data_IF_985553315920
#
_entry.id   IF_985553315920
#
_cell.length_a   1.000
_cell.length_b   1.000
_cell.length_c   1.000
_cell.angle_alpha   90.00
_cell.angle_beta   90.00
_cell.angle_gamma   90.00
#
_symmetry.space_group_name_H-M   'P 1'
#
loop_
_entity.id
_entity.type
_entity.pdbx_description
1 polymer ?
#
# COMPACT_ATOMS: atom_id res chain seq x y z
N UNK A 1 19.06 15.82 -5.37
CA UNK A 1 17.80 14.28 -5.04
C UNK A 1 16.88 14.98 -5.79
N UNK A 2 16.54 13.67 -7.06
CA UNK A 2 15.52 13.28 -8.10
C UNK A 2 14.69 12.72 -8.16
N UNK A 3 13.59 13.15 -7.57
CA UNK A 3 12.14 13.12 -7.30
C UNK A 3 11.22 12.46 -8.49
N UNK A 4 10.93 10.56 -8.44
CA UNK A 4 9.76 10.50 -10.13
C UNK A 4 8.62 9.89 -9.23
N UNK A 5 8.00 10.95 -9.64
CA UNK A 5 6.15 10.17 -9.68
C UNK A 5 5.47 9.67 -11.00
N UNK A 6 5.57 8.39 -10.98
CA UNK A 6 4.78 7.24 -11.44
C UNK A 6 3.31 7.53 -11.33
N UNK A 7 2.04 7.60 -12.36
CA UNK A 7 1.15 7.48 -12.31
C UNK A 7 0.81 6.04 -12.81
N UNK A 8 -0.25 5.66 -13.00
CA UNK A 8 -1.20 4.01 -12.98
C UNK A 8 -0.91 4.14 -14.27
N UNK A 9 -1.19 5.15 -15.61
CA UNK A 9 -0.97 4.88 -17.00
C UNK A 9 0.24 4.60 -17.32
N UNK A 10 1.50 4.67 -16.89
CA UNK A 10 2.78 4.44 -17.21
C UNK A 10 2.97 3.03 -17.21
N UNK A 11 2.07 1.81 -17.04
CA UNK A 11 2.26 0.26 -17.04
C UNK A 11 3.17 -0.54 -17.45
N UNK A 12 3.41 0.57 -18.82
CA UNK A 12 4.21 0.61 -20.00
C UNK A 12 5.45 -0.11 -20.22
N UNK A 13 6.49 -1.35 -19.53
CA UNK A 13 7.91 -1.51 -19.62
C UNK A 13 8.07 -0.68 -18.32
N UNK A 14 7.78 -1.40 -17.07
CA UNK A 14 8.30 -0.57 -15.80
C UNK A 14 10.16 -1.60 -15.50
N UNK A 15 11.10 -1.01 -16.14
CA UNK A 15 12.81 -1.48 -15.85
C UNK A 15 12.31 -0.59 -14.62
N UNK A 16 12.89 -1.31 -13.55
CA UNK A 16 13.52 -1.20 -12.19
C UNK A 16 11.98 -1.71 -11.17
N UNK A 17 12.29 -1.25 -9.93
CA UNK A 17 11.36 -1.15 -8.82
C UNK A 17 10.34 -0.78 -8.95
N UNK A 18 9.25 -1.45 -8.94
CA UNK A 18 7.57 -0.53 -8.56
C UNK A 18 6.73 -1.04 -7.58
N UNK A 19 6.69 -0.03 -6.38
CA UNK A 19 6.35 -0.78 -5.19
C UNK A 19 4.85 -0.40 -4.85
N UNK A 20 4.17 -1.34 -4.94
CA UNK A 20 2.55 -0.68 -4.75
C UNK A 20 1.58 -1.11 -4.11
N UNK A 21 0.49 -0.63 -2.94
CA UNK A 21 -0.15 -1.03 -2.17
C UNK A 21 -1.79 -1.11 -2.65
N UNK A 22 -2.47 -2.00 -2.16
CA UNK A 22 -3.22 -2.39 -1.88
C UNK A 22 -4.53 -2.61 -0.71
N UNK A 23 -5.81 -2.29 -0.59
CA UNK A 23 -6.75 -2.75 0.56
C UNK A 23 -6.68 -4.47 0.05
N UNK A 24 -6.40 -5.51 1.19
CA UNK A 24 -6.63 -6.55 1.15
C UNK A 24 -7.62 -7.48 1.88
N UNK A 25 -8.24 -6.35 3.31
CA UNK A 25 -9.44 -6.83 4.14
C UNK A 25 -9.74 -5.65 5.18
N UNK A 26 -10.73 -5.02 4.95
CA UNK A 26 -11.57 -3.73 5.98
C UNK A 26 -12.29 -4.90 7.11
N UNK A 27 -11.85 -4.08 8.15
CA UNK A 27 -12.76 -4.16 9.39
C UNK A 27 -13.42 -2.65 9.74
N UNK A 28 -14.37 -2.39 10.30
CA UNK A 28 -15.20 -1.00 10.61
C UNK A 28 -14.28 -0.05 10.61
N UNK A 29 -12.95 0.12 11.56
CA UNK A 29 -12.37 1.25 11.69
C UNK A 29 -10.32 0.80 11.22
N UNK A 30 -10.49 -0.34 10.56
CA UNK A 30 -9.60 -1.15 10.51
C UNK A 30 -8.98 -1.28 9.07
N UNK A 31 -7.94 -0.81 8.31
CA UNK A 31 -7.73 -1.70 6.95
C UNK A 31 -6.49 -2.15 7.10
N UNK A 32 -6.97 -3.42 6.45
CA UNK A 32 -5.27 -4.19 6.08
C UNK A 32 -4.56 -4.05 4.98
N UNK A 33 -3.43 -3.61 4.88
CA UNK A 33 -2.50 -3.12 3.19
C UNK A 33 -1.92 -4.27 2.70
N UNK A 34 -2.02 -4.35 1.84
CA UNK A 34 -0.47 -5.36 1.24
C UNK A 34 0.22 -4.18 -0.12
N UNK A 35 1.91 -3.82 0.70
CA UNK A 35 2.78 -3.28 0.53
C UNK A 35 3.48 -4.68 -0.71
N UNK A 36 3.89 -4.60 -2.11
CA UNK A 36 4.32 -5.47 -2.69
C UNK A 36 5.69 -4.35 -3.88
N UNK A 37 6.02 -5.21 -4.16
CA UNK A 37 7.58 -4.70 -5.43
C UNK A 37 6.97 -5.49 -6.51
N UNK A 38 6.36 -4.81 -7.78
CA UNK A 38 5.61 -5.76 -8.63
C UNK A 38 6.82 -5.31 -9.81
N UNK A 39 7.91 -4.47 -9.65
CA UNK A 39 8.72 -4.34 -10.40
C UNK A 39 10.05 -5.35 -10.39
N UNK A 40 11.21 -5.44 -11.73
CA UNK A 40 11.61 -5.95 -11.74
C UNK A 40 12.64 -6.09 -11.32
N UNK A 41 13.31 -4.78 -10.49
CA UNK A 41 14.67 -4.79 -9.55
C UNK A 41 14.17 -4.41 -8.09
N UNK A 42 15.28 -4.39 -7.20
CA UNK A 42 14.56 -4.46 -5.79
C UNK A 42 14.46 -3.09 -4.95
N UNK A 43 13.67 -2.63 -4.54
CA UNK A 43 12.97 -1.45 -3.93
C UNK A 43 13.63 -1.51 -2.70
N UNK A 44 14.01 -0.32 -2.02
CA UNK A 44 14.78 0.17 -0.72
C UNK A 44 14.32 1.46 0.04
N UNK A 45 14.47 0.75 1.33
CA UNK A 45 13.82 2.22 2.38
C UNK A 45 12.50 2.39 1.87
N UNK A 46 11.85 1.24 1.83
CA UNK A 46 10.66 1.03 1.48
C UNK A 46 9.20 1.54 2.49
N UNK A 47 8.20 2.46 2.33
CA UNK A 47 7.24 2.80 3.17
C UNK A 47 6.06 3.68 2.73
N UNK A 48 5.09 3.83 3.45
CA UNK A 48 3.95 4.16 2.75
C UNK A 48 3.53 5.55 3.19
N UNK A 49 2.25 6.46 3.09
CA UNK A 49 1.61 7.07 4.26
C UNK A 49 0.19 7.34 3.44
N UNK A 50 -0.64 7.30 3.57
CA UNK A 50 -2.12 8.05 3.76
C UNK A 50 -2.46 9.16 3.74
N UNK A 51 -2.35 10.18 2.66
CA UNK A 51 -2.85 11.44 2.84
C UNK A 51 -3.74 11.88 3.74
N UNK A 52 -4.12 13.07 4.32
CA UNK A 52 -4.42 13.88 5.34
C UNK A 52 -6.22 14.01 4.43
N UNK A 53 -7.06 12.87 4.95
CA UNK A 53 -8.67 13.49 4.98
C UNK A 53 -8.97 12.50 5.35
N UNK A 54 -8.63 11.13 6.36
CA UNK A 54 -9.26 10.94 7.55
C UNK A 54 -8.14 11.02 8.43
N UNK A 55 -9.07 10.66 9.31
CA UNK A 55 -7.89 10.33 10.90
C UNK A 55 -7.74 9.20 11.13
N UNK A 56 -6.42 8.62 10.31
CA UNK A 56 -6.36 7.43 10.07
C UNK A 56 -4.51 7.59 10.95
N UNK A 57 -4.73 6.74 11.83
CA UNK A 57 -3.27 5.89 12.34
C UNK A 57 -2.34 4.71 11.62
N UNK A 58 -1.22 4.57 11.00
CA UNK A 58 -0.90 3.33 10.52
C UNK A 58 0.05 3.18 11.67
N UNK A 59 -0.66 1.87 11.74
CA UNK A 59 0.07 1.11 12.95
C UNK A 59 1.28 0.12 12.45
N UNK A 60 2.34 0.84 11.85
CA UNK A 60 3.69 -0.07 11.66
C UNK A 60 3.97 -1.29 12.74
N UNK A 61 4.08 -2.46 11.78
CA UNK A 61 4.93 -3.55 12.46
C UNK A 61 6.78 -3.05 12.62
N UNK A 62 7.25 -3.44 13.65
CA UNK A 62 8.65 -3.06 13.90
C UNK A 62 9.72 -2.77 12.64
N UNK A 63 9.11 -3.67 11.23
CA UNK A 63 9.83 -3.95 10.02
C UNK A 63 9.76 -2.81 9.23
N UNK A 64 11.33 -1.92 9.66
CA UNK A 64 11.82 -1.25 8.58
C UNK A 64 11.96 -2.22 7.80
N UNK A 65 11.54 -2.08 6.09
CA UNK A 65 11.45 -2.67 4.96
C UNK A 65 12.73 -1.82 4.19
N UNK A 66 14.01 -2.05 4.65
CA UNK A 66 15.32 -1.74 4.27
C UNK A 66 15.05 -2.29 2.28
N UNK A 67 15.06 -3.65 2.48
CA UNK A 67 15.25 -3.80 1.16
C UNK A 67 13.36 -4.64 0.53
N UNK A 68 12.93 -4.76 -0.70
CA UNK A 68 12.01 -5.58 -0.59
C UNK A 68 12.09 -5.92 -2.51
N UNK A 69 12.34 -7.23 -2.26
CA UNK A 69 12.60 -7.60 -3.58
C UNK A 69 11.47 -7.63 -4.45
N UNK A 70 11.28 -7.98 -5.95
CA UNK A 70 11.07 -8.65 -6.87
C UNK A 70 9.90 -9.43 -6.44
N UNK A 71 8.39 -9.34 -6.51
CA UNK A 71 7.30 -10.45 -6.05
C UNK A 71 7.55 -10.71 -4.52
N UNK A 72 8.15 -9.85 -3.70
CA UNK A 72 7.70 -9.60 -2.16
C UNK A 72 6.98 -9.09 -2.20
N UNK A 73 6.08 -9.26 -0.53
CA UNK A 73 5.41 -8.45 0.02
C UNK A 73 5.48 -8.52 1.51
N UNK A 74 4.49 -7.36 1.92
CA UNK A 74 4.51 -7.49 3.50
C UNK A 74 3.25 -6.62 3.75
N UNK A 75 2.44 -7.32 4.90
CA UNK A 75 1.37 -6.52 5.00
C UNK A 75 1.31 -5.86 6.43
N UNK A 76 0.36 -4.66 6.36
CA UNK A 76 0.11 -3.55 7.54
C UNK A 76 -1.01 -2.88 7.48
N UNK A 77 -0.81 -2.69 8.74
CA UNK A 77 -2.47 -1.87 8.94
C UNK A 77 -2.37 -0.82 9.63
N UNK A 78 -3.51 0.02 9.20
CA UNK A 78 -4.22 1.24 9.68
C UNK A 78 -5.78 1.30 10.17
N UNK A 79 -5.52 1.77 11.32
CA UNK A 79 -7.00 2.34 11.93
C UNK A 79 -6.83 4.05 12.03
N UNK A 80 -8.34 3.74 11.68
CA UNK A 80 -9.13 5.29 11.51
C UNK A 80 -10.34 5.33 13.26
N UNK A 81 -10.27 6.78 12.71
CA UNK A 81 -11.10 7.30 14.66
C UNK A 81 -12.88 6.57 13.99
N UNK A 82 -12.62 6.85 12.71
CA UNK A 82 -14.02 6.99 12.12
C UNK A 82 -14.07 5.82 10.83
N UNK A 83 -15.64 5.62 10.19
CA UNK A 83 -15.67 4.37 9.93
C UNK A 83 -15.51 4.99 8.50
N UNK A 84 -14.60 4.17 7.06
CA UNK A 84 -14.20 3.91 6.14
C UNK A 84 -14.92 3.91 4.87
N UNK A 85 -15.87 4.84 4.96
CA UNK A 85 -16.88 5.06 3.77
C UNK A 85 -16.66 4.96 3.07
N UNK A 86 -15.13 5.62 2.26
CA UNK A 86 -15.08 5.68 0.85
C UNK A 86 -13.51 5.67 0.13
N UNK A 87 -12.91 5.38 -0.44
CA UNK A 87 -11.85 5.30 -1.11
C UNK A 87 -10.68 5.96 -0.41
N UNK A 88 -9.83 5.22 -0.41
CA UNK A 88 -8.30 5.43 0.15
C UNK A 88 -7.40 5.72 -0.49
N UNK A 89 -6.62 7.09 -0.78
CA UNK A 89 -5.43 6.87 -1.24
C UNK A 89 -4.34 6.46 -0.11
N UNK A 90 -3.38 5.70 -1.24
CA UNK A 90 -2.33 5.76 -0.66
C UNK A 90 -0.98 6.25 -1.53
N UNK A 91 0.22 6.39 -0.90
CA UNK A 91 1.20 6.63 -1.58
C UNK A 91 2.63 5.81 -0.85
N UNK A 92 3.10 5.12 -1.92
CA UNK A 92 4.00 4.27 -1.46
C UNK A 92 4.96 5.71 -2.13
N UNK A 93 6.25 5.30 -1.09
CA UNK A 93 8.01 5.60 -1.90
C UNK A 93 8.69 4.46 -1.33
N UNK A 94 9.74 4.65 -2.69
CA UNK A 94 10.64 3.39 -1.89
C UNK A 94 12.22 4.55 -3.07
N UNK A 95 13.33 3.59 -2.71
CA UNK A 95 14.49 4.05 -3.31
C UNK A 95 14.98 3.07 -3.93
N UNK A 96 15.51 3.58 -5.40
CA UNK A 96 16.69 2.80 -6.03
C UNK A 96 18.27 2.45 -5.63
N UNK A 97 18.53 1.58 -6.15
CA UNK A 97 20.37 1.34 -5.85
C UNK A 97 21.18 2.20 -5.99
N UNK A 98 20.71 3.57 -6.70
CA UNK A 98 21.14 5.32 -7.05
C UNK A 98 20.71 5.89 -5.77
N UNK A 99 20.08 5.80 -5.17
CA UNK A 99 19.60 6.08 -4.11
C UNK A 99 18.36 7.29 -4.65
N UNK A 100 17.60 6.98 -5.80
CA UNK A 100 16.90 8.16 -6.67
C UNK A 100 15.55 7.64 -5.87
N UNK A 101 14.50 8.65 -5.33
CA UNK A 101 13.24 8.31 -4.70
C UNK A 101 12.44 8.38 -5.57
N UNK A 102 11.58 7.37 -5.49
CA UNK A 102 10.61 7.18 -6.49
C UNK A 102 9.01 7.25 -5.64
N UNK A 103 7.66 7.74 -6.08
CA UNK A 103 7.00 7.45 -5.52
C UNK A 103 5.47 7.13 -6.33
N UNK A 104 4.11 6.58 -5.74
CA UNK A 104 3.29 5.96 -6.62
C UNK A 104 2.26 6.46 -5.60
N UNK A 105 1.10 6.84 -6.34
CA UNK A 105 -0.13 6.84 -5.81
C UNK A 105 -1.32 6.15 -5.92
N UNK A 106 -2.68 5.81 -5.00
CA UNK A 106 -2.79 4.72 -5.83
C UNK A 106 -4.02 5.21 -4.80
N UNK A 107 -4.78 4.99 -5.58
CA UNK A 107 -7.09 5.00 -4.94
C UNK A 107 -7.56 3.48 -4.60
N UNK A 108 -7.37 3.31 -3.63
CA UNK A 108 -8.13 1.41 -3.23
C UNK A 108 -9.30 2.13 -2.54
N UNK A 109 -10.49 1.22 -3.36
CA UNK A 109 -11.87 1.06 -2.33
C UNK A 109 -11.84 0.11 -1.16
N UNK A 110 -12.28 0.50 -0.04
CA UNK A 110 -12.25 -0.13 1.19
C UNK A 110 -13.73 -0.62 1.00
N UNK A 111 -13.60 -1.87 -0.10
CA UNK A 111 -14.43 -2.76 0.72
C UNK A 111 -14.72 -3.25 1.31
N UNK A 112 -15.96 -3.32 1.90
CA UNK A 112 -16.13 -4.50 3.04
C UNK A 112 -16.09 -6.13 2.54
N UNK A 113 -15.31 -6.97 3.10
CA UNK A 113 -15.05 -8.21 2.21
C UNK A 113 -15.53 -8.86 3.86
N UNK A 114 -17.19 -8.92 3.43
CA UNK A 114 -18.05 -9.48 4.11
C UNK A 114 -17.84 -10.88 3.53
N UNK A 115 -17.60 -11.83 4.76
CA UNK A 115 -17.20 -13.18 4.41
C UNK A 115 -18.85 -13.17 4.73
N UNK A 116 -19.31 -14.07 3.38
CA UNK A 116 -20.55 -14.59 3.38
C UNK A 116 -20.50 -15.77 4.89
N UNK A 117 -20.87 -15.21 5.67
CA UNK A 117 -21.26 -16.17 7.37
C UNK A 117 -22.45 -16.75 6.62
N UNK A 118 -22.58 -17.98 6.30
CA UNK A 118 -23.66 -18.77 6.02
C UNK A 118 -23.91 -19.16 7.43
N UNK A 119 -24.95 -18.26 7.78
CA UNK A 119 -25.77 -18.83 8.76
C UNK A 119 -26.55 -19.86 8.87
N UNK A 120 -26.36 -21.19 8.99
CA UNK A 120 -27.03 -22.40 8.95
C UNK A 120 -27.70 -22.46 10.07
N UNK A 121 -29.08 -21.61 9.70
CA UNK A 121 -30.28 -22.34 10.77
C UNK A 121 -30.83 -23.33 11.30
N UNK A 122 -30.29 -23.62 12.75
CA UNK A 122 -29.92 -24.55 12.98
C UNK A 122 -32.52 -25.58 12.72
#
# INVERSE_FOLDING_TARGET
MRFHHLREKEKLSISGACVQAKIIRKEDKKIYLRIWNSGTEPAYNVNFYIPKGHRICILKSRLDYHVLNPGQAFDEYAVADEELLRDVEIVTYWEDERKCLYSMEQTETAKNILKKMCVCHV
#
